data_IF_963105985004
#
_entry.id   IF_963105985004
#
_cell.length_a   1.000
_cell.length_b   1.000
_cell.length_c   1.000
_cell.angle_alpha   90.00
_cell.angle_beta   90.00
_cell.angle_gamma   90.00
#
_symmetry.space_group_name_H-M   'P 1'
#
loop_
_entity.id
_entity.type
_entity.pdbx_description
1 polymer ?
#
# COMPACT_ATOMS: atom_id res chain seq x y z
N UNK A 1 27.81 -9.16 -20.95
CA UNK A 1 27.00 -8.75 -20.04
C UNK A 1 26.78 -7.01 -20.29
N UNK A 2 25.98 -7.11 -20.59
CA UNK A 2 25.26 -6.28 -21.13
C UNK A 2 24.60 -5.07 -19.57
N UNK A 3 25.15 -4.47 -19.41
CA UNK A 3 24.45 -3.51 -17.96
C UNK A 3 23.40 -2.65 -18.83
N UNK A 4 22.27 -2.82 -19.24
CA UNK A 4 21.46 -2.31 -19.83
C UNK A 4 21.25 -0.87 -18.74
N UNK A 5 21.75 0.24 -19.68
CA UNK A 5 22.03 1.47 -18.90
C UNK A 5 20.63 2.16 -18.01
N UNK A 6 19.31 1.66 -19.05
CA UNK A 6 18.01 1.74 -18.61
C UNK A 6 17.60 1.20 -17.04
N UNK A 7 18.26 -0.01 -17.27
CA UNK A 7 17.93 -0.72 -16.31
C UNK A 7 18.73 -0.39 -14.84
N UNK A 8 19.85 0.65 -14.80
CA UNK A 8 20.65 1.03 -13.91
C UNK A 8 19.64 2.07 -13.69
N UNK A 9 19.64 2.94 -14.63
CA UNK A 9 18.59 4.17 -14.04
C UNK A 9 17.29 4.24 -13.33
N UNK A 10 16.58 3.14 -13.80
CA UNK A 10 15.50 2.46 -13.20
C UNK A 10 16.13 2.60 -12.11
N UNK A 11 16.77 1.84 -11.67
CA UNK A 11 17.81 1.27 -9.83
C UNK A 11 17.85 2.85 -9.15
N UNK A 12 18.36 3.08 -9.83
CA UNK A 12 18.95 4.64 -8.94
C UNK A 12 17.72 5.42 -9.06
N UNK A 13 16.67 5.50 -9.80
CA UNK A 13 15.74 6.40 -9.33
C UNK A 13 15.01 5.92 -8.42
N UNK A 14 14.16 4.46 -8.38
CA UNK A 14 13.61 3.71 -6.88
C UNK A 14 14.87 3.57 -5.62
N UNK A 15 15.93 3.80 -5.71
CA UNK A 15 16.61 4.02 -4.45
C UNK A 15 16.14 5.78 -3.91
N UNK A 16 15.97 6.32 -5.11
CA UNK A 16 15.83 7.85 -4.64
C UNK A 16 14.49 7.96 -4.20
N UNK A 17 13.72 7.59 -4.84
CA UNK A 17 11.89 7.34 -4.13
C UNK A 17 11.99 6.73 -2.63
N UNK A 18 12.69 5.19 -2.52
CA UNK A 18 12.37 4.80 -1.08
C UNK A 18 13.60 6.12 -0.43
N UNK A 19 14.47 6.60 -0.74
CA UNK A 19 15.06 7.66 0.00
C UNK A 19 14.19 8.82 0.37
N UNK A 20 13.54 9.17 -0.14
CA UNK A 20 12.57 10.09 0.17
C UNK A 20 11.83 10.08 0.77
N UNK A 21 10.71 8.93 0.78
CA UNK A 21 9.78 8.27 1.78
C UNK A 21 10.69 7.68 3.06
N UNK A 22 11.77 7.45 3.19
CA UNK A 22 12.64 7.05 4.22
C UNK A 22 12.53 8.50 5.16
N UNK A 23 12.89 9.41 4.25
CA UNK A 23 12.96 11.06 5.34
C UNK A 23 11.55 11.47 5.28
N UNK A 24 10.80 11.35 4.84
CA UNK A 24 9.32 11.60 5.02
C UNK A 24 8.86 11.14 6.86
N UNK A 25 8.99 9.47 6.39
CA UNK A 25 8.80 8.58 7.61
C UNK A 25 10.01 9.08 8.77
N UNK A 26 10.91 9.42 8.70
CA UNK A 26 11.81 10.41 9.73
C UNK A 26 10.98 11.41 10.63
N UNK A 27 11.02 12.27 9.25
CA UNK A 27 10.51 13.78 9.64
C UNK A 27 8.96 13.55 10.68
N UNK A 28 8.23 13.19 10.23
CA UNK A 28 6.57 12.70 10.74
C UNK A 28 6.61 11.25 12.34
N UNK A 29 7.74 10.63 12.32
CA UNK A 29 7.66 9.69 13.46
C UNK A 29 8.91 9.68 14.11
N UNK A 30 9.91 10.42 13.39
CA UNK A 30 11.29 10.14 14.11
C UNK A 30 11.45 8.62 14.26
N UNK A 31 12.15 8.51 15.43
CA UNK A 31 12.94 7.41 16.49
C UNK A 31 12.01 5.96 16.11
N UNK A 32 10.38 6.83 16.44
CA UNK A 32 9.59 5.78 16.53
C UNK A 32 8.68 5.25 15.35
N UNK A 33 8.82 5.12 14.34
CA UNK A 33 8.99 5.10 12.87
C UNK A 33 9.43 4.03 12.50
N UNK A 34 10.33 3.41 13.13
CA UNK A 34 11.27 2.45 12.70
C UNK A 34 10.62 1.19 14.07
N UNK A 35 9.88 1.79 15.11
CA UNK A 35 9.62 0.97 16.09
C UNK A 35 8.68 -0.14 15.61
N UNK A 36 8.00 -1.43 15.60
CA UNK A 36 6.95 -2.10 15.71
C UNK A 36 5.93 -1.09 16.59
N UNK A 37 4.69 -1.11 16.21
CA UNK A 37 3.67 -0.97 17.06
C UNK A 37 3.52 -1.81 18.16
N UNK A 38 3.87 -1.05 19.54
CA UNK A 38 3.55 -2.34 20.43
C UNK A 38 1.97 -2.93 20.63
N UNK A 39 0.94 -2.38 20.59
CA UNK A 39 -0.19 -2.94 20.26
C UNK A 39 0.33 -3.80 19.26
N UNK A 40 -0.84 -5.28 19.62
CA UNK A 40 -0.83 -6.57 18.98
C UNK A 40 -1.89 -5.77 17.22
N UNK A 41 -1.46 -6.52 16.34
CA UNK A 41 -2.12 -6.18 14.73
C UNK A 41 -3.38 -6.15 14.89
N UNK A 42 -3.95 -4.96 14.96
CA UNK A 42 -5.48 -4.20 14.83
C UNK A 42 -5.84 -4.91 13.39
N UNK A 43 -7.25 -5.33 12.76
CA UNK A 43 -7.83 -5.57 12.10
C UNK A 43 -7.94 -3.85 10.96
N UNK A 44 -7.44 -3.96 10.46
CA UNK A 44 -7.01 -2.60 9.25
C UNK A 44 -8.33 -2.12 9.04
N UNK A 45 -9.66 -2.45 8.57
CA UNK A 45 -10.96 -2.23 7.94
C UNK A 45 -11.54 -1.65 9.17
N UNK A 46 -11.27 -2.49 10.65
CA UNK A 46 -11.87 -2.11 12.05
C UNK A 46 -10.94 -0.64 12.37
N UNK A 47 -9.88 -0.26 12.28
CA UNK A 47 -8.94 0.67 12.66
C UNK A 47 -9.61 1.94 11.67
N UNK A 48 -9.15 1.72 10.71
CA UNK A 48 -10.05 2.71 10.19
C UNK A 48 -10.97 3.27 10.00
N UNK A 49 -12.20 2.44 10.23
CA UNK A 49 -14.07 2.87 10.77
C UNK A 49 -13.90 3.66 11.56
N UNK A 50 -13.08 2.95 12.81
CA UNK A 50 -13.01 3.79 13.88
C UNK A 50 -12.34 5.11 14.23
N UNK A 51 -11.33 5.01 13.39
CA UNK A 51 -10.27 6.69 13.02
C UNK A 51 -11.34 7.68 12.56
N UNK A 52 -12.06 7.41 11.19
CA UNK A 52 -12.72 7.89 10.54
C UNK A 52 -14.25 8.94 11.28
N UNK A 53 -14.59 7.60 12.68
CA UNK A 53 -16.00 8.25 12.92
C UNK A 53 -15.68 8.54 14.24
N UNK A 54 -14.41 8.62 14.63
CA UNK A 54 -14.41 8.75 16.11
C UNK A 54 -13.13 10.12 16.13
N UNK A 55 -12.07 10.55 15.63
CA UNK A 55 -11.35 11.65 15.24
C UNK A 55 -12.13 13.15 14.44
N UNK A 56 -11.96 13.97 14.97
CA UNK A 56 -12.08 15.21 13.99
C UNK A 56 -11.27 15.32 12.71
N UNK A 57 -11.60 15.38 11.36
CA UNK A 57 -10.64 14.99 10.14
C UNK A 57 -10.22 16.53 10.04
N UNK A 58 -9.34 16.35 10.78
CA UNK A 58 -8.01 17.73 10.32
C UNK A 58 -8.13 18.01 8.31
N UNK A 59 -8.10 18.34 8.18
CA UNK A 59 -8.08 18.69 6.01
C UNK A 59 -6.31 18.68 6.22
N UNK A 60 -5.66 17.52 6.17
CA UNK A 60 -4.51 17.63 5.63
C UNK A 60 -4.23 17.63 4.17
N UNK A 61 -3.42 18.85 3.66
CA UNK A 61 -3.13 18.62 2.04
C UNK A 61 -2.85 17.63 1.27
N UNK A 62 -1.80 16.79 2.32
CA UNK A 62 -1.26 15.44 1.66
C UNK A 62 -1.73 14.37 1.12
N UNK A 63 -2.84 14.13 1.07
CA UNK A 63 -3.80 12.80 0.65
C UNK A 63 -4.00 13.20 -0.72
N UNK A 64 -4.24 14.30 -1.06
CA UNK A 64 -4.63 14.41 -2.51
C UNK A 64 -3.09 14.00 -3.75
N UNK A 65 -2.80 14.63 -3.21
CA UNK A 65 -1.27 13.83 -4.06
C UNK A 65 -0.36 12.50 -4.37
N UNK A 66 -1.16 11.91 -3.53
CA UNK A 66 -1.00 10.13 -3.92
C UNK A 66 -1.75 9.90 -4.45
N UNK A 67 -3.24 10.48 -4.20
CA UNK A 67 -4.37 9.78 -5.37
C UNK A 67 -3.81 10.33 -6.51
N UNK A 68 -3.33 11.46 -7.11
CA UNK A 68 -3.49 11.64 -7.61
C UNK A 68 -1.92 11.05 -9.28
N UNK A 69 -1.14 10.70 -8.66
CA UNK A 69 0.02 9.96 -9.22
C UNK A 69 -0.63 8.35 -9.03
N UNK A 70 -1.22 7.87 -8.21
CA UNK A 70 -2.07 6.51 -8.61
C UNK A 70 -2.94 6.55 -10.14
N UNK A 71 -4.08 7.80 -9.86
CA UNK A 71 -4.66 7.94 -11.40
C UNK A 71 -3.65 8.14 -12.54
N UNK A 72 -2.99 8.92 -12.51
CA UNK A 72 -1.83 8.68 -13.73
C UNK A 72 -1.29 7.64 -14.00
N UNK A 73 -1.08 7.04 -13.00
CA UNK A 73 -0.52 5.23 -13.33
C UNK A 73 -1.33 4.46 -14.13
N UNK A 74 -2.52 4.91 -14.19
CA UNK A 74 -3.55 4.03 -14.77
C UNK A 74 -4.16 3.95 -16.22
N UNK A 75 -3.27 5.32 -16.41
CA UNK A 75 -3.45 5.99 -17.84
C UNK A 75 -2.46 5.41 -19.09
N UNK A 76 -1.49 4.49 -18.75
CA UNK A 76 -0.75 4.02 -19.38
C UNK A 76 -1.08 2.15 -20.16
N UNK A 77 -0.97 3.29 -21.39
CA UNK A 77 -1.62 1.69 -22.08
C UNK A 77 -1.17 -0.12 -21.37
N UNK A 78 -1.98 -0.57 -20.55
CA UNK A 78 -1.80 -2.00 -20.18
C UNK A 78 -0.75 -2.79 -21.14
N UNK A 79 0.50 -3.32 -20.97
CA UNK A 79 1.46 -4.38 -22.05
C UNK A 79 0.74 -5.63 -21.20
N UNK A 80 -0.13 -6.15 -21.94
CA UNK A 80 -0.33 -7.48 -21.55
C UNK A 80 0.86 -8.78 -21.60
N UNK A 81 1.57 -9.04 -20.60
CA UNK A 81 2.43 -9.96 -20.40
C UNK A 81 1.76 -11.07 -19.41
N UNK A 82 0.74 -12.04 -19.93
CA UNK A 82 0.34 -13.35 -19.55
C UNK A 82 1.34 -14.03 -19.02
N UNK A 83 1.52 -14.03 -17.99
CA UNK A 83 1.91 -15.25 -17.42
C UNK A 83 1.32 -15.41 -16.08
N UNK A 84 0.78 -16.51 -15.51
CA UNK A 84 -0.36 -16.82 -14.61
C UNK A 84 -0.27 -16.97 -13.16
N UNK A 85 -1.21 -16.41 -12.21
CA UNK A 85 -1.33 -17.12 -10.96
C UNK A 85 -2.63 -17.39 -10.98
N UNK A 86 -3.58 -18.51 -10.64
CA UNK A 86 -5.11 -18.73 -11.18
C UNK A 86 -5.56 -18.41 -9.23
N UNK A 87 -5.75 -16.94 -8.69
CA UNK A 87 -6.03 -17.49 -7.40
C UNK A 87 -8.05 -17.38 -7.42
N UNK A 88 -8.03 -18.51 -7.91
CA UNK A 88 -9.49 -18.80 -7.59
C UNK A 88 -10.35 -18.72 -6.17
N UNK A 89 -11.63 -17.79 -6.13
CA UNK A 89 -12.40 -17.46 -5.26
C UNK A 89 -13.28 -18.56 -5.06
N UNK A 90 -13.35 -19.28 -3.62
CA UNK A 90 -15.29 -19.36 -3.36
C UNK A 90 -15.52 -18.91 -2.05
N UNK A 91 -16.72 -18.21 -2.04
CA UNK A 91 -17.35 -17.21 -1.42
C UNK A 91 -18.83 -18.05 -0.56
N UNK A 92 -18.85 -18.72 0.67
CA UNK A 92 -19.73 -19.52 0.82
C UNK A 92 -20.64 -20.67 0.12
N UNK A 93 -20.71 -21.66 1.32
CA UNK A 93 -21.79 -22.61 1.41
C UNK A 93 -21.18 -23.71 2.56
N UNK A 94 -22.12 -23.61 3.44
CA UNK A 94 -22.54 -24.25 4.79
C UNK A 94 -22.28 -23.78 6.21
N UNK A 95 -23.30 -23.28 6.32
CA UNK A 95 -24.41 -23.49 7.57
C UNK A 95 -25.41 -24.43 7.96
N UNK A 96 -24.91 -25.60 8.07
CA UNK A 96 -25.77 -26.47 8.44
C UNK A 96 -25.41 -27.55 8.78
N UNK A 97 -24.93 -28.26 9.78
CA UNK A 97 -24.80 -29.04 10.75
C UNK A 97 -24.89 -28.91 12.16
N UNK A 98 -26.02 -28.71 12.56
CA UNK A 98 -26.86 -28.77 13.89
C UNK A 98 -28.11 -28.87 13.31
N UNK A 99 -28.65 -30.34 14.01
CA UNK A 99 -30.05 -31.25 13.90
C UNK A 99 -30.12 -32.19 13.43
N UNK A 100 -30.09 -33.49 14.44
CA UNK A 100 -30.51 -34.96 13.67
C UNK A 100 -29.68 -36.05 13.81
#
# INVERSE_FOLDING_TARGET
MDEDPELERKAVEELLKEAKRGRTRAETMGAMGWLKCPLAATNKRFLINTIKNTLPTQKEPDQESFRLEEEAAILLPAIDTRTGTQRRSTKRDRANDKKG
#
